data_IF_161794868639
#
_entry.id   IF_161794868639
#
_cell.length_a   1.000
_cell.length_b   1.000
_cell.length_c   1.000
_cell.angle_alpha   90.00
_cell.angle_beta   90.00
_cell.angle_gamma   90.00
#
_symmetry.space_group_name_H-M   'P 1'
#
loop_
_entity.id
_entity.type
_entity.pdbx_description
1 polymer ?
#
# COMPACT_ATOMS: atom_id res chain seq x y z
N UNK A 1 -3.50 -5.13 9.60
CA UNK A 1 -4.63 -4.01 9.49
C UNK A 1 -5.23 -3.68 8.02
N UNK A 2 -6.56 -3.58 7.70
CA UNK A 2 -7.21 -3.63 7.18
C UNK A 2 -7.54 -2.08 6.32
N UNK A 3 -6.63 -2.27 5.17
CA UNK A 3 -6.83 -1.21 4.53
C UNK A 3 -7.38 -1.14 3.10
N UNK A 4 -8.41 -2.43 3.04
CA UNK A 4 -9.17 -2.37 1.69
C UNK A 4 -9.53 -1.29 0.95
N UNK A 5 -9.71 -1.25 -0.30
CA UNK A 5 -10.72 -0.08 -0.82
C UNK A 5 -10.40 1.08 -0.15
N UNK A 6 -9.14 1.64 0.53
CA UNK A 6 -8.83 2.75 0.85
C UNK A 6 -8.24 3.46 -0.53
N UNK A 7 -8.64 5.14 -0.47
CA UNK A 7 -7.90 6.25 -1.18
C UNK A 7 -6.86 6.66 -0.02
N UNK A 8 -5.73 6.20 -0.56
CA UNK A 8 -4.02 6.22 -0.80
C UNK A 8 -3.56 7.01 -0.91
N UNK A 9 -4.08 8.05 -2.16
CA UNK A 9 -3.19 8.82 -3.36
C UNK A 9 -2.19 9.42 -2.72
N UNK A 10 -1.46 9.33 -3.23
CA UNK A 10 -0.46 10.11 -2.51
C UNK A 10 -0.10 10.42 -1.46
N UNK A 11 -0.07 9.53 -0.60
CA UNK A 11 0.90 8.87 0.56
C UNK A 11 2.09 8.42 0.48
N UNK A 12 2.38 8.50 1.47
CA UNK A 12 4.02 8.55 1.72
C UNK A 12 4.18 7.17 2.63
N UNK A 13 4.50 6.63 2.03
CA UNK A 13 4.99 4.87 2.54
C UNK A 13 6.48 4.78 2.50
N UNK A 14 7.32 5.98 2.05
CA UNK A 14 9.30 6.01 1.93
C UNK A 14 9.04 4.93 3.50
N UNK A 15 9.95 4.05 3.71
CA UNK A 15 10.41 3.31 4.92
C UNK A 15 9.29 2.95 5.53
N UNK A 16 7.94 2.70 5.08
CA UNK A 16 6.80 2.15 5.81
C UNK A 16 6.64 0.40 5.94
N UNK A 17 6.65 -0.25 7.15
CA UNK A 17 6.20 -1.64 7.23
C UNK A 17 5.12 -2.02 6.62
N UNK A 18 4.37 -2.22 6.07
CA UNK A 18 3.12 -2.37 5.30
C UNK A 18 2.71 -4.00 5.38
N UNK A 19 3.62 -4.62 6.41
CA UNK A 19 3.65 -6.32 6.46
C UNK A 19 2.09 -6.61 6.72
N UNK A 20 1.80 -7.86 6.15
CA UNK A 20 0.59 -8.03 6.36
C UNK A 20 -0.58 -7.48 6.45
N UNK A 21 -0.55 -6.60 5.58
CA UNK A 21 -2.16 -5.51 5.57
C UNK A 21 -2.53 -5.72 4.95
N UNK A 22 -3.70 -5.75 4.31
CA UNK A 22 -4.97 -5.87 3.13
C UNK A 22 -5.26 -4.65 2.64
N UNK A 23 -4.12 -4.75 1.35
CA UNK A 23 -4.37 -3.44 0.44
C UNK A 23 -5.18 -3.60 -0.64
N UNK A 24 -6.57 -4.92 -0.68
CA UNK A 24 -7.04 -5.44 -1.68
C UNK A 24 -7.91 -3.88 -2.22
N UNK A 25 -8.07 -3.48 -3.73
CA UNK A 25 -8.40 -2.78 -4.00
C UNK A 25 -8.37 -0.89 -3.58
N UNK A 26 -7.66 -1.04 -3.03
CA UNK A 26 -6.62 0.46 -2.81
C UNK A 26 -6.27 1.48 -3.70
N UNK A 27 -6.57 2.83 -3.61
CA UNK A 27 -6.20 3.24 -4.65
C UNK A 27 -4.89 4.14 -4.43
N UNK A 28 -3.63 3.49 -4.65
CA UNK A 28 -2.76 4.03 -4.52
C UNK A 28 -1.45 5.09 -5.20
N UNK A 29 -2.77 5.91 -6.34
CA UNK A 29 -2.10 6.40 -7.66
C UNK A 29 -1.09 7.71 -7.02
N UNK A 30 0.07 7.77 -7.25
CA UNK A 30 1.09 8.56 -6.58
C UNK A 30 1.48 8.77 -5.29
N UNK A 31 0.80 7.26 -4.99
CA UNK A 31 1.83 7.35 -3.27
C UNK A 31 3.42 6.95 -3.84
N UNK A 32 3.95 7.50 -2.68
CA UNK A 32 5.42 7.47 -2.44
C UNK A 32 5.96 6.20 -2.06
N UNK A 33 6.44 5.40 -2.74
CA UNK A 33 6.84 4.09 -2.10
C UNK A 33 8.69 3.71 -2.83
N UNK A 34 9.30 3.94 -1.91
CA UNK A 34 10.87 3.75 -1.64
C UNK A 34 11.11 2.13 -1.49
N UNK A 35 12.55 1.60 -2.43
CA UNK A 35 12.83 0.13 -1.86
C UNK A 35 13.30 -0.34 -0.55
N UNK A 36 12.71 0.53 0.47
CA UNK A 36 12.67 0.20 1.09
C UNK A 36 11.25 -0.18 2.20
N UNK A 37 10.63 0.49 1.50
CA UNK A 37 8.98 0.08 1.79
C UNK A 37 8.71 -1.93 1.83
N UNK A 38 8.54 -2.38 2.93
CA UNK A 38 7.56 -3.76 3.12
C UNK A 38 6.50 -3.61 2.97
N UNK A 39 6.01 -4.65 1.86
CA UNK A 39 4.75 -5.18 1.52
C UNK A 39 4.74 -6.42 1.86
N UNK A 40 5.54 -7.20 2.53
CA UNK A 40 5.79 -8.88 2.33
C UNK A 40 4.73 -9.31 3.18
N UNK A 41 3.95 -10.27 2.50
CA UNK A 41 2.47 -11.20 3.14
C UNK A 41 1.33 -9.89 2.79
N UNK A 42 1.33 -8.52 2.68
CA UNK A 42 0.17 -8.01 1.86
C UNK A 42 -0.16 -8.44 0.50
N UNK A 43 -1.98 -8.32 0.96
CA UNK A 43 -2.36 -8.76 -0.08
C UNK A 43 -2.94 -6.76 -0.84
N UNK A 44 -2.10 -6.96 -2.12
CA UNK A 44 -2.28 -5.84 -3.16
C UNK A 44 -2.96 -6.08 -4.61
N UNK A 45 -3.56 -6.74 -4.62
CA UNK A 45 -4.67 -7.35 -5.64
C UNK A 45 -5.87 -6.27 -5.68
N UNK A 46 -5.56 -5.86 -7.13
CA UNK A 46 -6.72 -5.06 -7.74
C UNK A 46 -6.20 -3.77 -6.94
N UNK A 47 -5.12 -3.61 -6.38
CA UNK A 47 -4.51 -1.97 -5.36
C UNK A 47 -4.01 -1.28 -6.96
N UNK A 48 -4.73 -0.22 -7.64
CA UNK A 48 -3.96 0.61 -8.48
C UNK A 48 -2.98 1.44 -8.19
N UNK A 49 -1.90 1.60 -8.58
CA UNK A 49 -0.71 2.48 -8.53
C UNK A 49 -0.36 3.42 -9.67
#
# INVERSE_FOLDING_TARGET
ADLSDADLRSADFSLANVTKVNLSNANLEGALVTGNTSFKGSNITGAGM
#
